data_IF_804318701437
#
_entry.id   IF_804318701437
#
_cell.length_a   1.000
_cell.length_b   1.000
_cell.length_c   1.000
_cell.angle_alpha   90.00
_cell.angle_beta   90.00
_cell.angle_gamma   90.00
#
_symmetry.space_group_name_H-M   'P 1'
#
loop_
_entity.id
_entity.type
_entity.pdbx_description
1 polymer ?
#
# COMPACT_ATOMS: atom_id res chain seq x y z
N UNK A 1 5.75 -34.43 -0.20
CA UNK A 1 4.84 -34.16 0.64
C UNK A 1 4.86 -32.34 0.56
N UNK A 2 3.89 -31.83 0.23
CA UNK A 2 3.38 -30.32 -0.04
C UNK A 2 3.29 -29.88 1.70
N UNK A 3 4.16 -29.07 2.07
CA UNK A 3 3.89 -28.48 3.52
C UNK A 3 2.79 -27.09 2.99
N UNK A 4 1.88 -26.85 3.38
CA UNK A 4 1.10 -25.78 4.11
C UNK A 4 1.79 -24.72 4.84
N UNK A 5 1.86 -24.05 4.35
CA UNK A 5 2.66 -22.55 4.42
C UNK A 5 1.49 -22.28 5.51
N UNK A 6 1.89 -22.12 7.34
CA UNK A 6 1.03 -21.60 8.49
C UNK A 6 2.21 -20.62 9.00
N UNK A 7 1.68 -19.81 9.67
CA UNK A 7 2.36 -18.58 10.14
C UNK A 7 1.93 -17.07 10.05
N UNK A 8 2.59 -16.15 10.54
CA UNK A 8 2.45 -14.90 10.11
C UNK A 8 2.95 -14.29 9.56
N UNK A 9 2.96 -13.40 8.71
CA UNK A 9 3.74 -12.74 7.95
C UNK A 9 3.78 -10.91 7.53
N UNK A 10 4.75 -10.07 7.58
CA UNK A 10 4.17 -9.08 7.62
C UNK A 10 5.51 -8.28 6.23
N UNK A 11 5.11 -7.47 5.16
CA UNK A 11 5.09 -6.86 3.76
C UNK A 11 4.70 -5.78 3.65
N UNK A 12 5.66 -5.20 2.69
CA UNK A 12 5.45 -3.76 2.16
C UNK A 12 5.23 -3.87 0.74
N UNK A 13 4.76 -2.82 0.13
CA UNK A 13 4.82 -2.52 -1.38
C UNK A 13 5.19 -0.96 -1.29
N UNK A 14 5.39 -0.30 -2.58
CA UNK A 14 5.95 1.12 -2.83
C UNK A 14 5.34 0.84 -4.05
N UNK A 15 4.84 2.26 -4.54
CA UNK A 15 4.86 2.92 -5.76
C UNK A 15 5.32 4.78 -5.56
N UNK A 16 6.70 4.59 -6.69
CA UNK A 16 6.53 5.99 -6.84
C UNK A 16 5.96 6.44 -8.64
N UNK A 17 5.77 7.90 -8.66
CA UNK A 17 4.61 8.28 -9.66
C UNK A 17 6.34 8.79 -10.01
N UNK A 18 6.17 9.06 -11.31
CA UNK A 18 7.24 9.45 -12.45
C UNK A 18 6.95 10.58 -13.03
N UNK A 19 7.56 11.45 -13.71
CA UNK A 19 7.26 12.50 -14.70
C UNK A 19 7.34 12.08 -15.85
N UNK A 20 7.03 12.40 -17.27
CA UNK A 20 7.21 11.72 -18.14
C UNK A 20 8.51 12.23 -18.85
N UNK A 21 9.25 12.28 -18.17
CA UNK A 21 11.33 11.97 -18.29
C UNK A 21 11.61 10.85 -17.79
N UNK A 22 10.50 10.45 -16.80
CA UNK A 22 10.68 9.16 -15.62
C UNK A 22 11.85 9.68 -14.33
N UNK A 23 11.53 11.16 -14.41
CA UNK A 23 12.44 11.76 -12.93
C UNK A 23 10.81 11.36 -12.11
N UNK A 24 11.59 10.80 -10.37
CA UNK A 24 10.74 10.52 -9.83
C UNK A 24 9.86 11.78 -8.63
N UNK A 25 8.82 11.63 -8.55
CA UNK A 25 8.03 13.21 -7.77
C UNK A 25 7.99 12.64 -6.42
N UNK A 26 7.08 11.52 -6.45
CA UNK A 26 6.62 10.69 -4.77
C UNK A 26 6.75 9.35 -5.08
N UNK A 27 6.79 8.80 -3.86
CA UNK A 27 7.06 7.38 -3.29
C UNK A 27 6.02 7.28 -2.20
N UNK A 28 4.81 6.38 -2.36
CA UNK A 28 4.30 5.48 -1.39
C UNK A 28 4.51 4.36 -0.85
N UNK A 29 4.87 4.31 0.38
CA UNK A 29 5.29 2.52 1.02
C UNK A 29 4.07 2.83 1.86
N UNK A 30 3.35 0.85 1.56
CA UNK A 30 1.96 0.88 2.67
C UNK A 30 2.73 -1.04 3.00
N UNK A 31 2.55 -1.01 4.18
CA UNK A 31 2.75 -1.96 4.90
C UNK A 31 1.67 -2.84 5.87
N UNK A 32 1.47 -4.16 5.64
CA UNK A 32 0.49 -4.61 6.88
C UNK A 32 0.92 -5.91 6.60
N UNK A 33 0.17 -6.67 7.77
CA UNK A 33 0.65 -8.35 7.87
C UNK A 33 -1.01 -9.39 8.02
N UNK A 34 -0.72 -10.39 7.77
CA UNK A 34 -1.34 -11.54 7.55
C UNK A 34 -1.03 -12.71 7.99
N UNK A 35 -1.99 -13.37 8.97
CA UNK A 35 -1.65 -14.83 9.32
C UNK A 35 -3.02 -15.90 8.86
N UNK A 36 -1.88 -16.81 8.37
CA UNK A 36 -3.03 -18.30 7.35
C UNK A 36 -2.22 -19.15 8.52
N UNK A 37 -3.10 -20.44 8.39
CA UNK A 37 -3.06 -21.78 9.06
C UNK A 37 -2.24 -23.01 7.66
N UNK A 38 -2.75 -22.85 6.58
CA UNK A 38 -2.25 -23.30 5.31
C UNK A 38 -3.61 -23.31 4.79
N UNK A 39 -4.75 -23.15 4.99
CA UNK A 39 -5.72 -23.38 4.27
C UNK A 39 -6.24 -21.91 4.16
N UNK A 40 -6.50 -20.99 5.16
CA UNK A 40 -7.58 -20.10 5.16
C UNK A 40 -6.04 -19.01 5.45
N UNK A 41 -6.69 -18.04 5.48
CA UNK A 41 -6.38 -16.29 5.98
C UNK A 41 -7.25 -16.00 7.11
N UNK A 42 -6.90 -16.01 8.15
CA UNK A 42 -7.38 -15.90 9.67
C UNK A 42 -7.46 -14.21 10.25
N UNK A 43 -6.22 -13.95 9.71
CA UNK A 43 -5.73 -12.49 10.67
C UNK A 43 -5.38 -11.60 9.61
N UNK A 44 -5.59 -10.71 9.46
CA UNK A 44 -5.48 -9.21 8.54
C UNK A 44 -4.84 -8.18 9.29
N UNK A 45 -4.36 -7.02 9.11
CA UNK A 45 -3.53 -5.87 10.10
C UNK A 45 -2.69 -5.15 8.96
N UNK A 46 -2.74 -3.67 9.35
CA UNK A 46 -2.03 -2.56 8.70
C UNK A 46 -0.95 -2.02 9.88
N UNK A 47 -0.02 -1.85 9.27
CA UNK A 47 1.07 -1.59 9.85
C UNK A 47 1.41 0.03 9.79
N UNK A 48 1.14 0.75 8.44
CA UNK A 48 1.53 2.40 8.65
C UNK A 48 1.66 2.03 6.65
N UNK A 49 1.38 3.54 6.75
CA UNK A 49 2.00 4.50 5.24
C UNK A 49 3.13 5.08 5.12
N UNK A 50 3.79 5.02 4.41
CA UNK A 50 4.94 6.03 4.63
C UNK A 50 5.35 6.90 3.07
N UNK A 51 5.81 7.94 2.81
CA UNK A 51 5.52 8.96 1.88
C UNK A 51 6.87 9.57 1.92
N UNK A 52 7.84 9.83 0.75
CA UNK A 52 8.62 10.68 0.43
C UNK A 52 8.66 11.23 -1.05
N UNK A 53 9.38 12.57 -0.87
CA UNK A 53 9.21 13.14 -1.73
C UNK A 53 10.25 13.46 -2.81
N UNK A 54 10.65 13.64 -4.46
CA UNK A 54 12.06 13.99 -4.83
C UNK A 54 11.99 14.99 -5.25
N UNK A 55 11.09 15.61 -5.97
CA UNK A 55 10.56 16.84 -6.87
C UNK A 55 10.48 17.87 -6.32
N UNK A 56 11.43 18.77 -6.61
CA UNK A 56 10.60 20.19 -6.02
C UNK A 56 9.39 21.12 -6.16
N UNK A 57 8.56 21.12 -5.07
CA UNK A 57 7.07 21.40 -5.18
C UNK A 57 6.21 20.51 -4.68
N UNK A 58 6.97 19.10 -4.61
CA UNK A 58 5.76 18.15 -3.89
C UNK A 58 5.99 17.87 -2.36
N UNK A 59 5.23 17.93 -1.56
CA UNK A 59 4.89 17.67 -0.33
C UNK A 59 4.02 16.46 -0.16
N UNK A 60 4.71 15.39 0.92
CA UNK A 60 4.24 14.79 1.63
C UNK A 60 2.09 15.17 2.80
N UNK A 61 1.14 15.31 2.33
CA UNK A 61 0.23 15.39 3.15
C UNK A 61 -0.24 14.33 4.05
N UNK A 62 0.41 13.29 4.11
CA UNK A 62 0.23 12.25 5.10
C UNK A 62 -0.82 11.62 4.60
N UNK A 63 -1.40 10.50 5.92
CA UNK A 63 -2.23 9.66 5.50
C UNK A 63 -3.33 9.78 5.67
N UNK A 64 -4.02 9.40 4.39
CA UNK A 64 -5.92 10.04 4.56
C UNK A 64 -6.43 8.81 4.74
N UNK A 65 -6.42 7.35 4.37
CA UNK A 65 -7.56 6.28 4.54
C UNK A 65 -6.05 5.10 4.59
N UNK A 66 -6.70 4.23 5.28
CA UNK A 66 -6.46 2.79 5.30
C UNK A 66 -7.49 1.31 6.34
N UNK A 67 -7.26 0.33 5.36
CA UNK A 67 -8.36 -0.37 6.13
C UNK A 67 -7.43 -2.00 5.73
N UNK A 68 -7.96 -2.84 6.84
CA UNK A 68 -7.54 -4.62 6.77
C UNK A 68 -8.88 -5.31 6.97
N UNK A 69 -8.93 -6.21 6.20
CA UNK A 69 -9.79 -7.15 5.96
C UNK A 69 -9.63 -8.25 5.03
N UNK A 70 -10.22 -9.82 5.74
CA UNK A 70 -10.02 -10.33 4.91
C UNK A 70 -11.33 -10.80 3.94
N UNK A 71 -11.18 -10.78 2.75
CA UNK A 71 -12.29 -11.62 1.51
C UNK A 71 -11.86 -12.16 0.20
N UNK A 72 -13.03 -13.14 -0.08
CA UNK A 72 -12.15 -14.11 -1.15
C UNK A 72 -11.46 -14.86 -0.13
N UNK A 73 -11.46 -15.66 0.96
CA UNK A 73 -9.92 -16.17 1.06
C UNK A 73 -8.37 -15.43 1.16
N UNK A 74 -8.78 -13.90 1.34
CA UNK A 74 -7.02 -13.31 1.07
C UNK A 74 -7.30 -12.12 2.61
N UNK A 75 -6.39 -12.12 2.68
CA UNK A 75 -6.33 -10.36 3.56
C UNK A 75 -5.93 -9.60 2.54
N UNK A 76 -6.66 -8.18 2.75
CA UNK A 76 -6.54 -7.59 1.96
C UNK A 76 -6.01 -6.12 2.65
N UNK A 77 -5.19 -5.21 2.34
CA UNK A 77 -5.04 -4.07 3.15
C UNK A 77 -4.49 -3.23 2.26
N UNK A 78 -5.21 -2.20 2.86
CA UNK A 78 -5.35 -0.51 1.79
C UNK A 78 -4.71 0.31 2.90
N UNK A 79 -3.30 1.12 1.85
CA UNK A 79 -3.09 1.94 2.87
C UNK A 79 -3.29 3.49 1.52
N UNK A 80 -3.61 4.50 2.01
CA UNK A 80 -3.45 5.81 0.98
C UNK A 80 -2.84 7.39 1.63
N UNK A 81 -1.98 7.55 1.29
CA UNK A 81 -1.40 9.28 1.65
C UNK A 81 -1.85 10.08 0.24
N UNK A 82 -1.58 10.92 0.63
CA UNK A 82 -1.85 12.50 0.01
C UNK A 82 -0.28 13.13 -0.45
N UNK A 83 -0.48 13.29 -1.75
CA UNK A 83 0.89 14.08 -2.32
C UNK A 83 0.26 14.98 -2.84
N UNK A 84 0.41 16.64 -2.70
CA UNK A 84 0.66 17.87 -3.22
C UNK A 84 1.23 18.56 -3.80
N UNK A 85 1.27 18.59 -4.91
CA UNK A 85 2.33 19.50 -5.54
C UNK A 85 1.87 21.28 -5.80
N UNK A 86 2.78 22.11 -5.11
CA UNK A 86 2.65 23.69 -5.32
C UNK A 86 3.48 24.33 -5.60
N UNK A 87 2.93 25.70 -5.85
CA UNK A 87 3.95 26.67 -6.42
C UNK A 87 3.75 27.82 -5.99
N UNK A 88 4.46 28.45 -5.23
CA UNK A 88 4.35 29.90 -4.94
C UNK A 88 3.35 29.85 -3.92
N UNK A 89 3.13 29.12 -2.89
CA UNK A 89 2.11 28.91 -1.84
C UNK A 89 1.02 28.29 -2.17
N UNK A 90 0.77 28.05 -3.43
CA UNK A 90 -0.41 27.45 -3.65
C UNK A 90 -0.59 25.67 -4.52
N UNK A 91 -1.37 24.93 -4.43
CA UNK A 91 -1.40 23.53 -4.41
C UNK A 91 -2.64 23.96 -5.82
N UNK A 92 -1.53 22.97 -6.79
CA UNK A 92 -2.05 22.79 -8.01
C UNK A 92 -2.58 21.92 -8.44
N UNK A 93 -2.01 20.47 -7.76
CA UNK A 93 -2.45 19.69 -8.24
C UNK A 93 -1.84 18.77 -6.98
N UNK A 94 -3.24 17.59 -6.67
CA UNK A 94 -3.50 16.20 -5.62
C UNK A 94 -3.69 15.59 -5.97
N UNK A 95 -3.00 14.79 -5.25
CA UNK A 95 -2.66 12.88 -5.37
C UNK A 95 -3.29 12.15 -4.46
N UNK A 96 -3.93 11.23 -4.85
CA UNK A 96 -4.41 10.18 -3.68
C UNK A 96 -3.66 8.63 -3.72
N UNK A 97 -2.60 8.63 -3.72
CA UNK A 97 -2.49 7.04 -4.03
C UNK A 97 -2.83 6.40 -3.12
N UNK A 98 -3.12 4.83 -3.54
CA UNK A 98 -3.21 3.81 -3.01
C UNK A 98 -2.98 2.57 -3.01
N UNK A 99 -2.16 1.68 -2.42
CA UNK A 99 -1.38 0.46 -2.63
C UNK A 99 -2.44 -0.50 -1.90
N UNK A 100 -2.96 -1.70 -2.34
CA UNK A 100 -3.98 -2.56 -1.74
C UNK A 100 -2.66 -3.97 -2.03
N UNK A 101 -2.80 -4.51 -0.96
CA UNK A 101 -1.79 -5.75 -0.78
C UNK A 101 -2.94 -6.88 -0.66
N UNK A 102 -2.73 -7.72 -1.46
CA UNK A 102 -3.68 -9.16 -1.17
C UNK A 102 -2.11 -10.15 -0.19
N UNK A 103 -2.77 -10.55 1.11
CA UNK A 103 -2.07 -12.25 1.12
C UNK A 103 -2.72 -13.07 1.47
N UNK A 104 -2.10 -14.58 0.80
CA UNK A 104 -2.67 -15.72 0.70
C UNK A 104 -2.56 -16.73 1.08
N UNK A 105 -3.61 -17.88 1.52
CA UNK A 105 -3.55 -18.81 2.41
C UNK A 105 -2.34 -19.69 2.25
N UNK A 106 -1.23 -19.09 1.16
CA UNK A 106 0.06 -20.05 1.02
C UNK A 106 0.99 -18.86 1.61
N UNK A 107 0.74 -18.17 1.87
CA UNK A 107 1.91 -16.96 2.81
C UNK A 107 2.28 -16.03 1.22
N UNK A 108 1.81 -16.36 0.07
CA UNK A 108 2.43 -15.54 -0.78
C UNK A 108 1.66 -13.92 -0.44
N UNK A 109 1.79 -13.09 -1.60
CA UNK A 109 1.80 -11.63 -1.74
C UNK A 109 1.62 -10.94 -3.06
N UNK A 110 0.54 -10.08 -3.11
CA UNK A 110 0.53 -9.25 -4.43
C UNK A 110 -0.05 -7.82 -3.75
N UNK A 111 0.19 -6.89 -4.99
CA UNK A 111 -0.18 -5.75 -4.65
C UNK A 111 -0.89 -5.35 -6.06
N UNK A 112 -1.74 -4.23 -5.99
CA UNK A 112 -2.29 -3.38 -7.00
C UNK A 112 -2.30 -2.23 -6.61
N UNK A 113 -3.02 -0.89 -7.43
CA UNK A 113 -3.02 0.60 -7.40
C UNK A 113 -4.63 0.72 -6.85
N UNK A 114 -5.12 0.09 -5.63
CA UNK A 114 -6.91 0.66 -5.57
C UNK A 114 -6.78 0.40 -4.09
N UNK A 115 -7.59 2.10 -4.28
CA UNK A 115 -8.20 2.18 -2.12
C UNK A 115 -9.50 1.35 -2.11
N UNK A 116 -10.00 0.73 -2.99
CA UNK A 116 -11.11 -0.41 -2.53
C UNK A 116 -10.24 -1.78 -2.37
N UNK A 117 -10.97 -2.45 -0.33
CA UNK A 117 -9.87 -3.60 -0.13
C UNK A 117 -11.01 -4.49 -0.51
N UNK A 118 -12.14 -4.38 -1.14
CA UNK A 118 -12.84 -5.55 -1.54
C UNK A 118 -12.56 -6.31 -2.90
#
# INVERSE_FOLDING_TARGET
MVLMASGCWNTSYSYAQTNAFGNWLYKLTVSGGFCSNGSYVYASWFNGTWGETYWIGWRDGGQQYSNAIIAGGSARIVGQRAFYYGVGGWDIQSNYPCIRIFGYSSGGTGADLSCNPW
#
